data_IF_898247640377
#
_entry.id   IF_898247640377
#
_cell.length_a   1.000
_cell.length_b   1.000
_cell.length_c   1.000
_cell.angle_alpha   90.00
_cell.angle_beta   90.00
_cell.angle_gamma   90.00
#
_symmetry.space_group_name_H-M   'P 1'
#
loop_
_entity.id
_entity.type
_entity.pdbx_description
1 polymer ?
#
# COMPACT_ATOMS: atom_id res chain seq x y z
N UNK A 1 3.49 1.11 10.91
CA UNK A 1 3.72 1.42 12.10
C UNK A 1 2.41 1.13 13.63
N UNK A 2 3.02 0.14 14.42
CA UNK A 2 1.09 0.29 15.10
C UNK A 2 1.12 1.36 15.93
N UNK A 3 -0.11 2.00 15.32
CA UNK A 3 -0.40 2.99 16.45
C UNK A 3 -0.89 2.12 17.85
N UNK A 4 -0.39 2.97 19.19
CA UNK A 4 -0.39 2.48 20.19
C UNK A 4 -2.13 2.39 20.56
N UNK A 5 -2.55 2.03 20.21
CA UNK A 5 -4.20 2.61 20.61
C UNK A 5 -4.48 1.38 22.04
N UNK A 6 -5.35 1.98 22.86
CA UNK A 6 -5.70 1.35 23.88
C UNK A 6 -7.16 1.45 24.51
N UNK A 7 -7.41 0.12 24.73
CA UNK A 7 -9.12 0.15 25.14
C UNK A 7 -8.80 0.58 26.28
N UNK A 8 -10.64 0.82 26.52
CA UNK A 8 -10.66 1.70 27.66
C UNK A 8 -10.45 0.83 29.32
N UNK A 9 -10.80 -0.76 28.62
CA UNK A 9 -10.28 -1.94 29.29
C UNK A 9 -8.72 -1.74 29.89
N UNK A 10 -8.11 -1.84 29.02
CA UNK A 10 -6.51 -1.20 29.64
C UNK A 10 -6.13 -0.59 30.04
N UNK A 11 -6.90 0.69 29.70
CA UNK A 11 -6.23 1.78 30.55
C UNK A 11 -7.02 1.92 32.27
N UNK A 12 -8.18 1.19 32.57
CA UNK A 12 -8.54 1.26 34.03
C UNK A 12 -7.60 0.15 34.57
N UNK A 13 -7.73 -0.99 33.66
CA UNK A 13 -5.97 -1.94 34.31
C UNK A 13 -4.92 -1.31 34.68
N UNK A 14 -4.36 -0.32 33.85
CA UNK A 14 -2.70 0.26 33.84
C UNK A 14 -2.84 1.32 34.78
N UNK A 15 -4.02 2.05 34.66
CA UNK A 15 -4.36 3.37 35.65
C UNK A 15 -4.58 2.64 37.40
N UNK A 16 -5.33 1.45 37.54
CA UNK A 16 -5.75 0.81 39.20
C UNK A 16 -7.04 1.48 39.45
N UNK A 17 -7.44 1.78 38.38
CA UNK A 17 -9.13 2.45 38.53
C UNK A 17 -9.90 1.89 37.63
N UNK A 18 -11.66 2.05 38.00
CA UNK A 18 -13.00 1.40 37.49
C UNK A 18 -12.48 2.06 35.92
N UNK A 19 -13.74 1.04 35.12
CA UNK A 19 -14.06 1.20 33.83
C UNK A 19 -14.47 2.76 33.44
N UNK A 20 -15.31 3.06 34.50
CA UNK A 20 -16.75 3.91 35.06
C UNK A 20 -15.42 5.43 35.20
N UNK A 21 -14.57 5.05 35.80
CA UNK A 21 -13.63 6.65 36.13
C UNK A 21 -13.33 7.23 35.09
N UNK A 22 -12.42 6.12 33.90
CA UNK A 22 -12.36 6.23 32.54
C UNK A 22 -12.91 7.12 31.68
N UNK A 23 -14.44 6.70 31.76
CA UNK A 23 -15.10 6.77 30.86
C UNK A 23 -16.00 8.30 30.96
N UNK A 24 -15.76 8.81 32.77
CA UNK A 24 -16.00 9.99 33.19
C UNK A 24 -15.43 10.82 32.35
N UNK A 25 -14.18 10.67 32.06
CA UNK A 25 -12.88 11.61 31.92
C UNK A 25 -13.37 11.69 30.25
N UNK A 26 -13.91 10.62 29.32
CA UNK A 26 -14.16 10.79 27.81
C UNK A 26 -15.47 11.40 27.60
N UNK A 27 -15.09 13.31 27.62
CA UNK A 27 -15.95 14.41 27.34
C UNK A 27 -16.22 14.02 25.92
N UNK A 28 -16.82 15.01 25.45
CA UNK A 28 -17.60 15.15 23.89
C UNK A 28 -16.37 15.48 22.56
N UNK A 29 -15.60 16.82 23.74
CA UNK A 29 -14.63 17.30 22.93
C UNK A 29 -13.39 16.08 23.17
N UNK A 30 -13.01 15.68 24.12
CA UNK A 30 -11.63 15.08 24.18
C UNK A 30 -11.75 13.65 23.43
N UNK A 31 -13.74 13.17 23.27
CA UNK A 31 -13.73 12.30 22.29
C UNK A 31 -13.18 12.40 20.59
N UNK A 32 -13.73 13.76 20.41
CA UNK A 32 -13.62 13.96 19.49
C UNK A 32 -12.35 14.54 18.71
N UNK A 33 -11.09 14.64 19.62
CA UNK A 33 -9.65 14.45 19.37
C UNK A 33 -9.09 13.38 19.67
N UNK A 34 -8.90 12.53 20.36
CA UNK A 34 -8.32 11.57 21.55
C UNK A 34 -9.06 9.80 21.09
N UNK A 35 -9.86 10.01 20.47
CA UNK A 35 -10.88 8.72 20.75
C UNK A 35 -11.55 8.39 19.57
N UNK A 36 -10.76 7.02 18.96
CA UNK A 36 -11.17 6.30 17.68
C UNK A 36 -12.06 5.12 17.57
N UNK A 37 -12.94 4.87 16.83
CA UNK A 37 -13.92 3.57 16.57
C UNK A 37 -13.26 2.62 15.70
N UNK A 38 -12.22 1.27 15.95
CA UNK A 38 -12.17 0.55 15.47
C UNK A 38 -12.97 -0.70 15.44
N UNK A 39 -12.91 -1.27 14.24
CA UNK A 39 -13.27 -2.69 13.81
C UNK A 39 -12.45 -3.77 14.40
N UNK A 40 -12.37 -4.67 15.54
CA UNK A 40 -11.85 -5.47 15.90
C UNK A 40 -12.80 -6.80 15.77
N UNK A 41 -12.16 -7.86 15.39
CA UNK A 41 -13.06 -8.68 15.33
C UNK A 41 -14.92 -8.98 15.05
N UNK A 42 -15.09 -7.87 13.82
CA UNK A 42 -16.71 -7.73 13.45
C UNK A 42 -17.43 -6.84 14.51
N UNK A 43 -16.58 -6.31 15.54
CA UNK A 43 -16.99 -5.70 16.76
C UNK A 43 -16.46 -3.96 16.78
N UNK A 44 -17.47 -3.05 16.74
CA UNK A 44 -16.96 -1.92 17.01
C UNK A 44 -16.43 -1.53 18.46
N UNK A 45 -15.13 -1.15 18.55
CA UNK A 45 -14.39 -0.98 19.89
C UNK A 45 -13.82 0.25 19.77
N UNK A 46 -14.75 1.11 21.02
CA UNK A 46 -13.49 2.60 21.24
C UNK A 46 -12.37 2.42 21.94
N UNK A 47 -10.98 3.21 20.99
CA UNK A 47 -9.49 2.98 21.89
C UNK A 47 -9.19 4.57 21.54
N UNK A 48 -8.37 4.41 22.49
CA UNK A 48 -8.13 5.69 22.73
C UNK A 48 -6.75 6.03 21.95
N UNK A 49 -6.16 7.10 21.42
CA UNK A 49 -4.88 7.43 20.88
C UNK A 49 -3.64 7.46 22.03
N UNK A 50 -2.59 7.12 21.85
CA UNK A 50 -1.27 7.62 22.41
C UNK A 50 -1.62 9.02 22.88
N UNK A 51 -2.40 10.35 22.52
CA UNK A 51 -1.66 11.18 23.16
C UNK A 51 -2.88 11.45 23.86
N UNK A 52 -4.58 10.88 24.01
CA UNK A 52 -5.30 10.40 24.87
C UNK A 52 -4.92 9.91 26.01
N UNK A 53 -4.10 8.51 25.80
CA UNK A 53 -4.18 8.19 26.98
C UNK A 53 -2.89 9.02 27.78
N UNK A 54 -1.98 9.73 26.89
CA UNK A 54 -1.30 10.69 28.19
C UNK A 54 -2.13 11.33 29.08
N UNK A 55 -3.18 12.06 28.26
CA UNK A 55 -4.06 12.90 29.41
C UNK A 55 -4.49 12.74 29.98
N UNK A 56 -5.06 10.95 30.03
CA UNK A 56 -5.62 10.45 31.27
C UNK A 56 -4.84 10.17 32.09
N UNK A 57 -3.38 9.09 31.39
CA UNK A 57 -2.89 8.86 32.61
C UNK A 57 -2.08 10.27 33.83
N UNK A 58 -1.97 11.39 33.01
CA UNK A 58 -1.75 12.13 33.97
C UNK A 58 -3.05 12.71 35.00
N UNK A 59 -4.55 12.62 34.71
CA UNK A 59 -5.47 12.43 35.42
C UNK A 59 -5.19 11.70 36.53
N UNK A 60 -4.79 10.23 36.50
CA UNK A 60 -5.38 9.20 37.37
C UNK A 60 -3.88 9.28 38.36
N UNK A 61 -3.07 9.21 37.56
CA UNK A 61 -1.53 9.47 38.78
C UNK A 61 -1.47 10.22 39.31
N UNK A 62 -1.91 11.49 39.10
CA UNK A 62 -2.21 12.82 39.86
C UNK A 62 -3.43 12.70 41.27
N UNK A 63 -3.94 11.88 41.33
CA UNK A 63 -4.99 11.60 42.11
C UNK A 63 -4.42 10.38 43.21
N UNK A 64 -3.25 9.83 43.00
CA UNK A 64 -3.26 8.82 43.68
C UNK A 64 -2.30 8.92 44.67
N UNK A 65 -1.14 9.82 44.66
CA UNK A 65 -0.22 10.69 45.54
C UNK A 65 -0.72 11.27 46.70
N UNK A 66 -1.92 11.74 46.97
CA UNK A 66 -2.21 12.30 47.80
C UNK A 66 -3.39 11.73 48.85
N UNK A 67 -3.18 10.61 49.64
CA UNK A 67 -3.55 10.22 50.92
C UNK A 67 -2.24 10.07 51.67
N UNK A 68 -2.36 10.11 53.33
CA UNK A 68 -3.20 10.90 53.82
C UNK A 68 -2.85 12.42 54.62
N UNK A 69 -3.64 13.36 54.56
CA UNK A 69 -3.78 14.16 55.95
C UNK A 69 -5.14 14.93 55.67
N UNK A 70 -5.91 15.11 56.78
CA UNK A 70 -7.31 15.82 56.83
C UNK A 70 -7.38 17.01 57.21
N UNK A 71 -6.45 17.83 56.34
CA UNK A 71 -6.94 19.79 57.08
C UNK A 71 -7.63 20.71 56.01
N UNK A 72 -8.20 20.85 56.63
CA UNK A 72 -9.21 22.45 55.89
C UNK A 72 -8.43 23.37 55.14
N UNK A 73 -9.07 24.06 54.26
CA UNK A 73 -8.87 25.20 53.47
C UNK A 73 -7.42 26.11 54.13
N UNK A 74 -6.74 25.98 52.78
CA UNK A 74 -5.88 28.13 52.62
C UNK A 74 -5.09 27.68 51.34
N UNK A 75 -5.60 28.39 50.13
CA UNK A 75 -4.06 28.85 48.83
C UNK A 75 -2.78 28.35 49.13
N UNK A 76 -2.82 27.38 48.31
CA UNK A 76 -1.40 27.78 47.66
C UNK A 76 -1.57 26.99 46.57
N UNK A 77 -1.17 27.33 45.12
CA UNK A 77 -0.73 26.49 44.25
C UNK A 77 0.67 26.60 43.14
N UNK A 78 1.50 25.62 44.00
CA UNK A 78 2.56 25.29 43.31
C UNK A 78 3.26 23.94 42.88
N UNK A 79 2.45 22.91 43.81
CA UNK A 79 2.44 21.30 43.41
C UNK A 79 2.19 21.04 41.82
N UNK A 80 1.29 21.68 41.20
CA UNK A 80 0.83 21.27 40.01
C UNK A 80 1.48 21.43 39.19
N UNK A 81 2.36 23.04 39.30
CA UNK A 81 3.24 23.40 38.46
C UNK A 81 4.41 22.60 37.65
N UNK A 82 4.85 21.96 39.13
CA UNK A 82 5.77 21.34 38.85
C UNK A 82 5.49 19.97 38.22
N UNK A 83 4.58 19.27 38.49
CA UNK A 83 4.04 18.17 37.81
C UNK A 83 3.81 18.87 36.08
N UNK A 84 3.16 19.60 35.82
CA UNK A 84 2.91 19.86 34.55
C UNK A 84 4.15 20.17 33.68
N UNK A 85 5.34 21.03 34.09
CA UNK A 85 6.29 21.34 33.80
C UNK A 85 7.42 20.00 32.95
N UNK A 86 7.21 18.69 34.17
CA UNK A 86 7.98 17.44 34.07
C UNK A 86 6.89 16.88 32.87
N UNK A 87 5.87 17.20 32.62
CA UNK A 87 4.82 16.24 31.48
C UNK A 87 5.01 17.26 30.41
N UNK A 88 5.60 18.58 30.08
CA UNK A 88 6.03 19.13 29.26
C UNK A 88 6.81 18.71 29.22
N UNK A 89 8.22 18.59 29.55
CA UNK A 89 9.23 18.17 29.39
C UNK A 89 9.50 16.43 29.10
N UNK A 90 8.48 15.83 29.16
CA UNK A 90 8.32 14.16 28.76
C UNK A 90 7.69 13.90 26.97
N UNK A 91 6.55 15.05 26.91
CA UNK A 91 6.02 15.24 25.92
C UNK A 91 6.86 16.01 24.66
N UNK A 92 8.37 16.74 25.36
CA UNK A 92 9.02 17.24 24.22
C UNK A 92 10.12 16.10 23.74
N UNK A 93 10.61 15.22 24.92
CA UNK A 93 11.57 14.33 24.70
C UNK A 93 10.73 13.48 23.58
N UNK A 94 9.11 12.84 23.82
CA UNK A 94 8.76 12.05 23.13
C UNK A 94 8.27 12.49 21.84
N UNK A 95 8.25 13.91 21.44
CA UNK A 95 8.06 14.44 20.10
C UNK A 95 9.71 14.91 19.41
N UNK A 96 10.48 15.08 19.96
CA UNK A 96 11.71 15.20 19.39
C UNK A 96 12.53 13.95 19.19
N UNK A 97 11.83 12.44 19.41
CA UNK A 97 12.29 11.36 19.01
C UNK A 97 11.84 11.01 17.90
N UNK A 98 10.32 11.65 18.41
CA UNK A 98 9.55 11.43 16.99
C UNK A 98 9.71 12.05 15.44
N UNK A 99 10.46 13.50 15.77
CA UNK A 99 11.21 14.02 14.70
C UNK A 99 12.08 13.48 14.48
N UNK A 100 13.34 12.87 14.93
CA UNK A 100 14.30 11.98 14.45
C UNK A 100 13.82 10.82 14.02
N UNK A 101 12.76 10.08 13.96
CA UNK A 101 12.91 8.64 13.33
C UNK A 101 11.87 9.11 12.06
N UNK A 102 10.97 10.37 11.98
CA UNK A 102 10.54 11.20 10.74
C UNK A 102 11.44 11.60 9.99
N UNK A 103 12.48 11.98 10.38
CA UNK A 103 13.94 12.94 9.62
C UNK A 103 14.69 11.56 9.21
N UNK A 104 14.67 10.90 10.07
CA UNK A 104 15.77 9.36 9.33
C UNK A 104 14.82 8.34 8.25
N UNK A 105 13.34 8.30 8.09
CA UNK A 105 12.30 8.08 7.49
C UNK A 105 12.49 8.82 5.89
N UNK A 106 12.59 10.09 6.11
CA UNK A 106 12.90 10.71 4.94
C UNK A 106 14.25 10.80 4.43
N UNK A 107 15.15 11.05 5.38
CA UNK A 107 16.56 10.68 4.90
C UNK A 107 16.56 9.20 3.97
N UNK A 108 15.96 8.52 4.53
CA UNK A 108 16.07 7.07 3.59
C UNK A 108 15.33 6.73 2.19
N UNK A 109 14.04 7.76 2.33
CA UNK A 109 13.12 7.90 1.22
C UNK A 109 14.21 8.68 0.39
N UNK A 110 14.56 9.68 0.99
CA UNK A 110 15.30 10.67 -0.35
C UNK A 110 16.68 9.96 -0.63
N UNK A 111 16.82 8.93 -0.13
CA UNK A 111 18.38 7.99 -0.66
C UNK A 111 17.74 6.93 -1.72
N UNK A 112 16.40 6.83 -1.62
CA UNK A 112 15.89 5.97 -2.41
C UNK A 112 15.42 6.18 -3.90
N UNK A 113 14.85 7.37 -4.00
CA UNK A 113 14.56 8.34 -4.64
C UNK A 113 15.70 8.43 -5.44
N UNK A 114 16.87 8.84 -4.68
CA UNK A 114 17.83 9.34 -5.61
C UNK A 114 18.38 8.17 -6.10
N UNK A 115 18.32 6.85 -5.28
CA UNK A 115 18.68 5.39 -6.45
C UNK A 115 17.87 5.50 -7.72
N UNK A 116 16.98 5.73 -7.38
CA UNK A 116 16.06 5.68 -8.50
C UNK A 116 15.92 6.73 -9.44
N UNK A 117 16.57 7.95 -9.57
CA UNK A 117 16.63 8.91 -10.61
C UNK A 117 17.98 8.49 -11.83
N UNK A 118 19.28 8.08 -10.55
CA UNK A 118 20.69 7.30 -10.96
C UNK A 118 20.26 5.91 -12.23
N UNK A 119 19.39 5.30 -11.40
CA UNK A 119 18.86 4.25 -12.63
C UNK A 119 18.05 4.66 -14.02
N UNK A 120 17.07 6.21 -13.46
CA UNK A 120 16.61 6.00 -15.13
C UNK A 120 17.14 7.18 -15.86
N UNK A 121 18.17 7.18 -14.99
CA UNK A 121 19.06 8.63 -16.39
C UNK A 121 20.23 7.24 -17.21
N UNK A 122 20.30 6.18 -16.56
CA UNK A 122 20.69 5.29 -16.97
C UNK A 122 20.40 3.83 -18.25
N UNK A 123 19.13 3.88 -17.49
CA UNK A 123 18.30 3.08 -18.66
C UNK A 123 18.24 4.23 -19.62
N UNK A 124 18.29 5.18 -19.39
CA UNK A 124 17.80 6.64 -20.90
C UNK A 124 19.17 6.38 -21.47
N UNK A 125 20.47 6.36 -21.14
CA UNK A 125 21.51 6.52 -21.53
C UNK A 125 21.60 5.34 -22.89
N UNK A 126 21.30 3.78 -22.00
CA UNK A 126 20.96 2.67 -23.17
C UNK A 126 20.42 2.52 -24.07
N UNK A 127 19.13 2.96 -23.54
CA UNK A 127 18.11 3.21 -24.58
C UNK A 127 18.47 3.98 -26.06
N UNK A 128 19.49 5.34 -25.35
CA UNK A 128 20.08 6.05 -26.52
C UNK A 128 21.13 5.83 -27.31
N UNK A 129 21.42 4.42 -26.76
CA UNK A 129 22.75 3.79 -26.95
C UNK A 129 22.30 2.82 -28.10
N UNK A 130 21.45 2.21 -27.64
CA UNK A 130 20.43 0.77 -29.14
C UNK A 130 19.97 1.74 -29.77
N UNK A 131 19.05 2.96 -29.79
CA UNK A 131 18.39 3.79 -30.55
C UNK A 131 19.72 4.42 -31.70
N UNK A 132 21.18 5.02 -31.71
CA UNK A 132 22.27 5.32 -32.38
C UNK A 132 22.37 3.90 -33.15
N UNK A 133 22.66 2.66 -32.44
CA UNK A 133 23.35 1.30 -33.04
C UNK A 133 22.20 0.88 -34.28
N UNK A 134 21.21 0.63 -33.86
CA UNK A 134 20.18 0.60 -34.33
C UNK A 134 19.80 1.39 -35.94
N UNK A 135 20.08 2.87 -35.44
CA UNK A 135 19.96 3.26 -36.99
C UNK A 135 21.96 3.70 -37.35
N UNK A 136 22.39 3.56 -37.16
CA UNK A 136 23.49 2.89 -37.80
C UNK A 136 23.38 2.01 -38.42
N UNK A 137 23.05 0.76 -37.88
CA UNK A 137 23.07 -0.95 -38.61
C UNK A 137 22.26 -0.58 -40.04
N UNK A 138 20.70 0.27 -39.35
CA UNK A 138 19.97 0.24 -40.55
C UNK A 138 20.31 1.43 -41.64
N UNK A 139 21.19 2.24 -41.49
CA UNK A 139 22.00 2.71 -42.40
C UNK A 139 23.27 2.15 -43.05
N UNK A 140 24.16 1.15 -42.36
CA UNK A 140 24.92 0.20 -42.97
C UNK A 140 24.04 -0.74 -44.12
N UNK A 141 22.86 -1.24 -43.86
CA UNK A 141 21.75 -1.79 -44.52
C UNK A 141 21.34 -1.32 -45.71
N UNK A 142 21.57 -0.17 -46.27
CA UNK A 142 20.70 0.26 -47.63
C UNK A 142 21.27 0.20 -48.65
N UNK A 143 20.88 -0.29 -50.13
CA UNK A 143 19.60 -0.89 -50.17
C UNK A 143 19.99 -2.34 -50.68
N UNK A 144 19.82 -3.68 -49.98
CA UNK A 144 19.54 -4.37 -50.98
C UNK A 144 17.93 -5.42 -50.22
N UNK A 145 17.24 -4.46 -49.47
CA UNK A 145 15.48 -5.07 -48.95
C UNK A 145 14.55 -4.59 -49.77
N UNK A 146 14.55 -3.74 -50.80
CA UNK A 146 13.63 -4.00 -52.15
C UNK A 146 13.46 -4.98 -52.68
N UNK A 147 14.34 -5.55 -52.81
CA UNK A 147 14.15 -6.37 -53.82
C UNK A 147 13.84 -7.83 -52.68
N UNK A 148 13.87 -8.09 -51.51
CA UNK A 148 13.56 -9.16 -50.65
C UNK A 148 12.45 -9.13 -50.35
N UNK A 149 12.04 -7.69 -49.73
CA UNK A 149 10.92 -7.69 -49.37
C UNK A 149 9.65 -7.87 -50.16
N UNK A 150 9.54 -7.78 -51.39
CA UNK A 150 8.97 -8.21 -52.51
C UNK A 150 8.74 -9.18 -52.73
N UNK A 151 10.20 -10.03 -52.78
CA UNK A 151 9.74 -11.59 -52.86
C UNK A 151 9.35 -12.78 -51.34
N UNK A 152 9.57 -11.88 -50.50
CA UNK A 152 9.05 -12.73 -49.29
C UNK A 152 7.82 -12.17 -49.14
N UNK A 153 6.81 -11.29 -49.48
CA UNK A 153 5.52 -11.41 -49.87
C UNK A 153 4.69 -11.88 -51.16
N UNK A 154 5.53 -11.87 -52.03
CA UNK A 154 5.03 -13.09 -53.33
C UNK A 154 5.13 -14.38 -52.70
N UNK A 155 6.10 -15.05 -52.33
CA UNK A 155 6.07 -16.05 -52.04
C UNK A 155 4.94 -16.26 -50.47
N UNK A 156 4.77 -15.36 -49.61
CA UNK A 156 4.07 -15.82 -48.52
C UNK A 156 2.30 -15.54 -49.39
N UNK A 157 2.39 -14.90 -50.51
CA UNK A 157 0.86 -14.83 -51.09
C UNK A 157 0.45 -16.03 -52.15
N UNK A 158 1.84 -16.58 -52.86
CA UNK A 158 1.40 -17.92 -53.44
C UNK A 158 1.29 -19.10 -52.28
N UNK A 159 1.93 -19.13 -51.17
CA UNK A 159 1.87 -19.97 -50.52
C UNK A 159 0.42 -20.22 -49.34
N UNK A 160 -0.20 -18.85 -49.51
CA UNK A 160 -1.62 -18.57 -48.87
C UNK A 160 -2.37 -18.92 -49.82
N UNK A 161 -2.87 -19.15 -51.21
CA UNK A 161 -3.45 -19.04 -52.18
C UNK A 161 -3.38 -21.27 -52.33
N UNK A 162 -2.08 -21.59 -52.66
CA UNK A 162 -2.07 -22.83 -52.28
C UNK A 162 -2.35 -23.73 -51.18
N UNK A 163 -2.63 -23.13 -49.96
CA UNK A 163 -3.52 -23.06 -48.77
C UNK A 163 -4.63 -23.32 -48.62
N UNK A 164 -5.04 -22.40 -49.28
CA UNK A 164 -6.71 -22.00 -49.82
C UNK A 164 -7.21 -23.37 -50.61
N UNK A 165 -6.75 -23.57 -51.92
CA UNK A 165 -6.88 -24.44 -52.82
C UNK A 165 -6.82 -25.90 -52.30
N UNK A 166 -5.93 -26.25 -51.41
CA UNK A 166 -5.71 -27.76 -50.55
C UNK A 166 -6.98 -27.56 -49.78
N UNK A 167 -7.42 -26.75 -49.08
CA UNK A 167 -8.35 -26.47 -48.26
C UNK A 167 -9.85 -26.97 -49.12
N UNK A 168 -9.92 -26.55 -50.35
CA UNK A 168 -11.29 -26.55 -50.40
C UNK A 168 -11.33 -27.98 -51.33
N UNK A 169 -10.03 -28.18 -51.57
CA UNK A 169 -9.81 -29.64 -52.08
C UNK A 169 -10.50 -30.94 -50.65
N UNK A 170 -9.86 -30.46 -49.84
CA UNK A 170 -10.69 -30.96 -48.61
C UNK A 170 -11.86 -31.53 -47.89
N UNK A 171 -12.51 -30.07 -48.13
CA UNK A 171 -13.76 -29.64 -48.31
C UNK A 171 -14.66 -30.81 -49.34
N UNK A 172 -14.36 -30.54 -50.43
CA UNK A 172 -14.27 -31.32 -51.64
C UNK A 172 -14.50 -32.87 -51.42
N UNK A 173 -13.75 -33.33 -51.02
CA UNK A 173 -13.64 -34.83 -50.23
C UNK A 173 -14.04 -35.27 -49.08
N UNK A 174 -14.44 -34.28 -47.97
CA UNK A 174 -15.35 -34.17 -47.11
C UNK A 174 -17.01 -34.49 -47.29
N UNK A 175 -17.20 -33.80 -48.33
CA UNK A 175 -18.66 -33.57 -48.96
C UNK A 175 -19.00 -35.02 -49.98
N UNK A 176 -17.91 -35.57 -50.77
CA UNK A 176 -18.16 -36.71 -51.13
C UNK A 176 -18.02 -37.56 -50.53
N UNK A 177 -17.50 -37.44 -49.88
CA UNK A 177 -17.40 -39.15 -48.88
C UNK A 177 -18.63 -39.13 -47.57
N UNK A 178 -19.32 -37.56 -46.89
CA UNK A 178 -20.25 -38.19 -46.63
C UNK A 178 -21.57 -37.94 -47.65
N UNK A 179 -21.66 -37.94 -48.63
CA UNK A 179 -22.35 -38.10 -50.00
C UNK A 179 -22.46 -39.72 -49.54
N UNK A 180 -21.17 -40.38 -50.13
CA UNK A 180 -21.01 -41.93 -50.24
C UNK A 180 -21.97 -42.37 -49.16
N UNK A 181 -20.90 -42.39 -47.68
CA UNK A 181 -21.99 -42.71 -46.95
C UNK A 181 -22.97 -42.95 -46.21
N UNK A 182 -24.05 -41.86 -47.16
CA UNK A 182 -25.20 -41.66 -46.70
C UNK A 182 -25.88 -42.62 -47.99
N UNK A 183 -24.87 -42.73 -49.20
CA UNK A 183 -25.48 -43.87 -50.39
C UNK A 183 -25.70 -45.21 -49.85
N UNK A 184 -24.49 -45.03 -48.96
CA UNK A 184 -24.29 -46.95 -48.70
C UNK A 184 -25.12 -47.35 -47.31
N UNK A 185 -25.68 -46.22 -46.49
CA UNK A 185 -26.67 -46.38 -45.59
C UNK A 185 -28.01 -46.57 -46.11
N UNK A 186 -28.31 -46.14 -47.23
CA UNK A 186 -29.21 -46.43 -47.56
C UNK A 186 -29.28 -47.57 -48.15
N UNK A 187 -28.39 -48.31 -48.71
CA UNK A 187 -28.31 -49.50 -49.56
C UNK A 187 -28.17 -50.87 -48.45
N UNK A 188 -28.26 -50.69 -47.53
CA UNK A 188 -28.07 -51.57 -45.64
C UNK A 188 -29.73 -51.67 -45.42
N UNK A 189 -30.77 -50.76 -45.98
CA UNK A 189 -31.79 -50.47 -45.21
C UNK A 189 -33.09 -51.21 -46.48
#
# INVERSE_FOLDING_TARGET
>A
MSENLKTIKELADEFNVSKQAVRKRLTEEFRANHVETITSNGVKTLVVTYTGYMLLKQHFTTSNATGNDKVTDTSNPTTGDLSVVKILEQQLFVKDKQLENKDSQISQMQNLLDQQQRLALQDKKLLEEYKSEINELKSLKMPQEDKKENQSQEEVQTIKKQMEALNDKIKGQEQLNIQVSKKWYQFWK
#
